data_IF_562445716732
#
_entry.id   IF_562445716732
#
_cell.length_a   1.000
_cell.length_b   1.000
_cell.length_c   1.000
_cell.angle_alpha   90.00
_cell.angle_beta   90.00
_cell.angle_gamma   90.00
#
_symmetry.space_group_name_H-M   'P 1'
#
loop_
_entity.id
_entity.type
_entity.pdbx_description
1 polymer ?
#
# COMPACT_ATOMS: atom_id res chain seq x y z
N UNK A 1 -9.15 -3.92 -16.15
CA UNK A 1 -7.93 -4.44 -16.93
C UNK A 1 -6.78 -5.08 -15.70
N UNK A 2 -7.02 -3.98 -14.20
CA UNK A 2 -6.42 -4.29 -12.93
C UNK A 2 -6.61 -6.15 -12.43
N UNK A 3 -7.90 -6.55 -12.85
CA UNK A 3 -8.42 -7.88 -12.25
C UNK A 3 -7.38 -9.20 -12.31
N UNK A 4 -6.61 -9.37 -13.47
CA UNK A 4 -6.10 -10.51 -13.42
C UNK A 4 -4.87 -10.36 -12.44
N UNK A 5 -4.07 -9.21 -12.47
CA UNK A 5 -3.06 -9.36 -12.09
C UNK A 5 -3.26 -9.69 -10.03
N UNK A 6 -4.30 -8.28 -9.76
CA UNK A 6 -4.65 -9.10 -8.18
C UNK A 6 -4.77 -10.47 -8.02
N UNK A 7 -5.83 -11.14 -8.83
CA UNK A 7 -5.92 -12.63 -8.96
C UNK A 7 -4.12 -13.40 -8.84
N UNK A 8 -3.92 -12.86 -9.91
CA UNK A 8 -2.09 -13.73 -10.07
C UNK A 8 -1.54 -13.81 -9.03
N UNK A 9 -1.30 -12.34 -8.59
CA UNK A 9 -0.68 -12.24 -7.02
C UNK A 9 -1.42 -13.13 -6.21
N UNK A 10 -2.98 -13.12 -5.75
CA UNK A 10 -3.19 -14.13 -4.66
C UNK A 10 -3.02 -15.29 -5.03
N UNK A 11 -2.98 -16.06 -6.13
CA UNK A 11 -2.82 -17.45 -6.32
C UNK A 11 -1.06 -17.44 -6.26
N UNK A 12 -0.41 -17.11 -6.32
CA UNK A 12 0.93 -16.50 -5.70
C UNK A 12 1.35 -16.71 -4.49
N UNK A 13 0.64 -15.73 -3.84
CA UNK A 13 1.06 -15.89 -2.47
C UNK A 13 0.74 -17.02 -1.45
N UNK A 14 -0.77 -17.87 -2.03
CA UNK A 14 -0.96 -18.82 -0.93
C UNK A 14 -0.18 -19.62 -0.83
N UNK A 15 0.44 -19.79 -2.07
CA UNK A 15 0.90 -21.38 -1.95
C UNK A 15 2.87 -21.57 -1.61
N UNK A 16 3.07 -19.68 -1.62
CA UNK A 16 4.48 -19.48 -0.57
C UNK A 16 4.10 -19.39 0.84
N UNK A 17 3.07 -18.74 0.92
CA UNK A 17 3.13 -18.84 2.06
C UNK A 17 2.70 -20.30 2.98
N UNK A 18 2.12 -21.06 2.12
CA UNK A 18 1.88 -22.15 2.87
C UNK A 18 3.59 -23.24 3.02
N UNK A 19 4.24 -23.14 1.77
CA UNK A 19 5.80 -24.01 1.76
C UNK A 19 6.33 -23.10 2.75
N UNK A 20 6.60 -21.69 3.06
CA UNK A 20 6.85 -20.84 4.33
C UNK A 20 6.72 -22.00 5.53
N UNK A 21 5.27 -21.72 5.72
CA UNK A 21 4.88 -22.56 7.37
C UNK A 21 5.44 -23.93 7.11
N UNK A 22 5.30 -25.54 6.14
CA UNK A 22 5.83 -26.16 5.97
C UNK A 22 7.50 -26.21 6.03
N UNK A 23 8.34 -25.13 5.97
CA UNK A 23 9.66 -25.15 5.71
C UNK A 23 10.25 -25.30 7.30
N UNK A 24 9.22 -24.52 8.29
CA UNK A 24 9.41 -24.73 9.50
C UNK A 24 9.13 -25.85 10.47
N UNK A 25 8.00 -26.70 9.98
CA UNK A 25 8.01 -27.96 10.72
C UNK A 25 8.92 -28.80 9.68
N UNK A 26 9.68 -28.51 8.38
CA UNK A 26 10.64 -29.39 7.94
C UNK A 26 11.71 -29.13 8.60
N UNK A 27 12.71 -28.45 9.09
CA UNK A 27 13.05 -28.00 10.16
C UNK A 27 13.29 -28.53 11.45
N UNK A 28 12.08 -28.45 12.21
CA UNK A 28 11.66 -29.40 13.27
C UNK A 28 11.80 -31.00 12.91
N UNK A 29 11.88 -31.04 11.92
CA UNK A 29 11.79 -32.69 11.61
C UNK A 29 13.50 -33.20 11.38
N UNK A 30 14.51 -32.20 10.87
CA UNK A 30 15.69 -32.27 10.36
C UNK A 30 16.32 -32.03 12.13
N UNK A 31 16.33 -31.23 12.66
CA UNK A 31 16.64 -31.13 14.11
C UNK A 31 16.16 -32.51 15.14
N UNK A 32 14.94 -33.39 14.95
CA UNK A 32 14.49 -34.56 15.77
C UNK A 32 15.79 -35.63 14.85
N UNK A 33 15.55 -35.29 13.61
CA UNK A 33 16.06 -36.47 13.09
C UNK A 33 17.74 -36.48 13.54
N UNK A 34 18.43 -35.43 13.87
CA UNK A 34 19.95 -35.24 13.99
C UNK A 34 20.02 -35.42 15.58
N UNK A 35 19.08 -35.30 16.55
CA UNK A 35 19.17 -36.00 18.01
C UNK A 35 18.87 -37.54 18.01
N UNK A 36 18.58 -38.22 17.10
CA UNK A 36 17.64 -39.21 17.40
C UNK A 36 18.69 -40.57 17.05
N UNK A 37 18.49 -41.41 18.09
CA UNK A 37 19.49 -42.39 17.94
C UNK A 37 19.17 -43.82 18.17
N UNK A 38 17.41 -43.54 17.83
CA UNK A 38 16.96 -45.19 17.48
C UNK A 38 16.62 -45.01 15.92
N UNK A 39 16.95 -46.30 15.85
CA UNK A 39 16.93 -46.29 13.78
C UNK A 39 16.04 -46.29 12.53
N UNK A 40 15.09 -47.41 14.05
CA UNK A 40 13.24 -47.29 13.06
C UNK A 40 13.04 -46.09 12.95
N UNK A 41 12.73 -45.27 13.87
CA UNK A 41 12.37 -43.60 14.34
C UNK A 41 13.18 -42.81 13.53
N UNK A 42 14.35 -42.98 13.37
CA UNK A 42 15.00 -42.18 12.25
C UNK A 42 14.38 -42.16 10.76
N UNK A 43 14.09 -43.73 10.24
CA UNK A 43 13.35 -44.08 9.03
C UNK A 43 12.12 -43.36 8.57
N UNK A 44 11.81 -43.17 9.96
CA UNK A 44 10.11 -42.64 9.67
C UNK A 44 10.36 -41.21 9.72
N UNK A 45 11.35 -40.58 10.63
CA UNK A 45 11.23 -39.48 10.37
C UNK A 45 12.09 -38.84 9.10
N UNK A 46 12.64 -39.41 8.06
CA UNK A 46 13.19 -39.14 7.20
C UNK A 46 12.15 -39.28 5.86
N UNK A 47 11.31 -40.35 6.23
CA UNK A 47 10.31 -40.37 5.25
C UNK A 47 9.51 -39.44 5.21
N UNK A 48 9.18 -38.56 6.45
CA UNK A 48 8.19 -37.34 6.86
C UNK A 48 9.11 -35.98 6.15
N UNK A 49 10.13 -36.00 6.22
CA UNK A 49 11.19 -34.60 5.33
C UNK A 49 10.68 -35.20 3.78
N UNK A 50 10.92 -36.33 3.48
CA UNK A 50 10.86 -36.48 1.78
C UNK A 50 8.96 -36.24 1.24
N UNK A 51 8.10 -36.43 2.21
CA UNK A 51 6.87 -36.30 1.58
C UNK A 51 6.60 -35.01 1.92
N UNK A 52 7.34 -33.73 3.15
CA UNK A 52 7.20 -33.08 3.34
C UNK A 52 7.77 -32.07 2.45
N UNK A 53 9.23 -32.45 1.47
CA UNK A 53 9.72 -31.36 0.93
C UNK A 53 9.30 -31.14 -0.60
N UNK A 54 8.86 -32.79 -0.82
CA UNK A 54 7.75 -32.66 -2.28
C UNK A 54 6.77 -31.92 -2.29
N UNK A 55 5.89 -31.89 -1.04
CA UNK A 55 4.67 -30.78 -0.96
C UNK A 55 5.53 -29.21 -1.29
N UNK A 56 6.15 -28.73 -0.48
CA UNK A 56 6.91 -27.85 -0.19
C UNK A 56 7.45 -27.10 -1.78
N UNK A 57 8.19 -28.32 -3.07
CA UNK A 57 8.61 -28.00 -4.23
C UNK A 57 7.34 -27.74 -5.17
N UNK A 58 6.42 -28.47 -4.84
CA UNK A 58 5.34 -28.35 -5.27
C UNK A 58 4.76 -27.07 -5.30
N UNK A 59 3.72 -26.50 -4.31
CA UNK A 59 3.81 -25.21 -3.63
C UNK A 59 4.56 -24.12 -4.74
N UNK A 60 5.85 -24.62 -4.14
CA UNK A 60 6.73 -23.59 -4.71
C UNK A 60 6.60 -23.76 -6.46
N UNK A 61 6.77 -24.57 -7.16
CA UNK A 61 6.54 -24.66 -8.92
C UNK A 61 5.40 -23.78 -9.17
N UNK A 62 3.82 -24.21 -8.71
CA UNK A 62 2.54 -23.17 -8.29
C UNK A 62 3.11 -21.69 -8.62
N UNK A 63 3.84 -21.56 -7.49
CA UNK A 63 4.13 -20.24 -6.99
C UNK A 63 4.56 -19.30 -8.90
N UNK A 64 5.76 -20.11 -9.36
CA UNK A 64 6.52 -20.00 -10.03
C UNK A 64 5.67 -19.55 -11.06
N UNK A 65 4.71 -20.37 -11.53
CA UNK A 65 3.73 -20.51 -13.06
C UNK A 65 3.05 -18.33 -12.55
N UNK A 66 2.71 -18.45 -11.71
CA UNK A 66 1.73 -17.36 -11.38
C UNK A 66 2.65 -16.02 -11.52
N UNK A 67 3.67 -16.10 -10.83
CA UNK A 67 5.23 -15.06 -11.11
C UNK A 67 4.99 -14.37 -12.18
N UNK A 68 5.32 -15.84 -13.37
CA UNK A 68 5.32 -15.69 -14.62
C UNK A 68 4.51 -15.10 -15.44
N UNK A 69 3.32 -15.20 -15.21
CA UNK A 69 1.89 -14.52 -15.67
C UNK A 69 1.64 -13.07 -14.93
N UNK A 70 2.43 -12.89 -14.01
CA UNK A 70 2.06 -11.43 -13.55
C UNK A 70 3.48 -10.34 -14.17
N UNK A 71 4.81 -11.01 -14.21
CA UNK A 71 5.92 -10.52 -15.21
C UNK A 71 5.33 -10.11 -16.89
N UNK A 72 4.75 -10.85 -17.16
CA UNK A 72 4.18 -11.23 -18.60
C UNK A 72 3.06 -9.99 -18.80
N UNK A 73 2.15 -10.40 -18.11
CA UNK A 73 1.16 -8.68 -17.63
C UNK A 73 1.57 -7.38 -17.52
N UNK A 74 2.72 -7.20 -17.06
CA UNK A 74 3.23 -6.24 -17.28
C UNK A 74 4.21 -5.93 -17.81
N UNK A 75 4.83 -6.82 -18.46
CA UNK A 75 5.30 -6.31 -20.13
C UNK A 75 4.72 -5.94 -20.94
N UNK A 76 3.34 -6.30 -21.26
CA UNK A 76 2.50 -5.86 -22.04
C UNK A 76 2.19 -4.92 -22.32
N UNK A 77 1.70 -4.59 -20.52
CA UNK A 77 1.55 -2.53 -19.91
C UNK A 77 2.58 -2.01 -20.19
N UNK A 78 4.10 -2.33 -20.34
CA UNK A 78 4.90 -1.77 -20.29
C UNK A 78 4.91 -0.44 -21.26
N UNK A 79 4.83 0.68 -20.90
CA UNK A 79 5.17 1.73 -22.23
C UNK A 79 6.25 2.22 -22.60
N UNK A 80 6.91 2.41 -23.50
CA UNK A 80 8.25 2.17 -23.95
C UNK A 80 9.04 4.12 -23.72
N UNK A 81 8.57 4.95 -22.77
CA UNK A 81 8.98 5.92 -22.93
C UNK A 81 9.35 5.76 -20.97
N UNK A 82 10.65 6.26 -20.50
CA UNK A 82 10.94 6.73 -19.60
C UNK A 82 9.87 8.05 -18.66
N UNK A 83 9.22 8.50 -19.04
CA UNK A 83 8.64 9.46 -18.17
C UNK A 83 8.98 11.14 -18.21
N UNK A 84 10.83 11.26 -18.44
CA UNK A 84 11.47 12.49 -19.03
C UNK A 84 10.64 13.11 -20.35
N UNK A 85 10.66 14.40 -20.24
CA UNK A 85 10.14 15.04 -20.64
C UNK A 85 10.51 14.68 -22.24
N UNK A 86 12.02 14.61 -22.09
CA UNK A 86 12.45 14.75 -23.16
C UNK A 86 12.91 12.71 -24.26
N UNK A 87 11.62 12.03 -23.48
CA UNK A 87 11.66 10.80 -23.51
C UNK A 87 11.09 10.30 -25.21
N UNK A 88 11.58 10.67 -26.30
CA UNK A 88 11.17 10.35 -27.78
C UNK A 88 11.64 9.31 -28.13
N UNK A 89 11.63 8.16 -27.90
CA UNK A 89 12.36 7.00 -28.10
C UNK A 89 13.78 6.68 -27.95
N UNK A 90 13.79 5.75 -27.49
CA UNK A 90 15.33 4.44 -27.67
C UNK A 90 16.42 5.39 -26.29
N UNK A 91 16.63 6.99 -26.76
CA UNK A 91 18.07 7.08 -25.50
C UNK A 91 17.27 8.51 -24.57
N UNK A 92 17.07 8.59 -23.96
CA UNK A 92 16.43 9.92 -23.18
C UNK A 92 17.77 10.12 -22.22
N UNK A 93 18.74 11.20 -22.82
CA UNK A 93 19.95 11.93 -22.47
C UNK A 93 20.03 11.78 -20.82
N UNK A 94 18.74 12.46 -20.21
CA UNK A 94 18.88 12.49 -18.73
C UNK A 94 18.68 10.96 -18.03
N UNK A 95 18.39 9.59 -18.82
CA UNK A 95 18.41 8.69 -17.96
C UNK A 95 19.62 8.20 -18.15
N UNK A 96 20.79 8.26 -19.60
CA UNK A 96 22.00 8.14 -19.71
C UNK A 96 22.97 8.60 -19.03
N UNK A 97 23.08 10.49 -18.67
CA UNK A 97 23.97 11.00 -18.04
C UNK A 97 24.09 10.55 -16.37
N UNK A 98 22.79 9.91 -15.53
CA UNK A 98 22.19 9.60 -14.37
C UNK A 98 22.93 8.64 -14.25
N UNK A 99 23.03 7.34 -15.35
CA UNK A 99 23.49 5.69 -15.39
C UNK A 99 25.37 6.19 -15.32
N UNK A 100 25.74 7.09 -16.28
CA UNK A 100 26.78 7.37 -15.99
C UNK A 100 27.48 8.25 -14.34
N UNK A 101 26.91 9.41 -13.90
CA UNK A 101 26.74 9.32 -12.44
C UNK A 101 26.62 8.04 -11.49
N UNK A 102 25.94 7.71 -11.45
CA UNK A 102 26.12 6.27 -10.90
C UNK A 102 27.37 5.67 -10.78
N UNK A 103 27.42 5.01 -11.66
CA UNK A 103 28.85 4.18 -11.95
C UNK A 103 30.26 5.00 -11.84
N UNK A 104 30.32 6.15 -11.57
CA UNK A 104 31.55 7.66 -11.15
C UNK A 104 31.52 7.17 -9.75
N UNK A 105 30.55 7.39 -9.24
CA UNK A 105 30.22 7.42 -7.52
C UNK A 105 30.16 5.83 -6.93
N UNK A 106 30.97 5.66 -5.90
CA UNK A 106 31.51 4.42 -5.13
C UNK A 106 30.94 5.11 -3.92
N UNK A 107 30.55 6.13 -3.55
CA UNK A 107 30.21 6.81 -2.41
C UNK A 107 28.67 6.84 -2.33
N UNK A 108 27.73 6.58 -1.82
CA UNK A 108 26.44 6.31 -1.49
C UNK A 108 26.05 7.58 -1.15
N UNK A 109 26.44 8.73 0.14
CA UNK A 109 26.40 10.13 0.39
C UNK A 109 26.44 11.22 -0.45
N UNK A 110 27.89 11.03 -1.49
CA UNK A 110 27.97 11.94 -2.68
C UNK A 110 27.49 11.70 -3.53
N UNK A 111 27.08 10.57 -3.87
CA UNK A 111 25.75 10.39 -5.13
C UNK A 111 24.46 11.11 -4.78
N UNK A 112 23.86 10.46 -3.52
CA UNK A 112 22.72 10.84 -3.16
C UNK A 112 22.85 12.98 -2.68
N UNK A 113 23.86 13.23 -2.29
CA UNK A 113 23.80 15.08 -2.88
C UNK A 113 23.81 15.15 -3.88
N UNK A 114 23.86 14.78 -4.71
CA UNK A 114 24.36 15.15 -6.57
C UNK A 114 22.68 15.01 -7.11
N UNK A 115 22.35 13.92 -6.70
CA UNK A 115 20.81 13.60 -7.67
C UNK A 115 19.59 14.74 -6.40
N UNK A 116 19.39 14.69 -5.37
CA UNK A 116 18.46 14.95 -4.48
C UNK A 116 17.92 16.40 -5.36
N UNK A 117 19.11 17.75 -5.46
CA UNK A 117 18.95 18.57 -5.73
C UNK A 117 18.56 19.01 -7.47
N UNK A 118 18.65 17.94 -7.96
CA UNK A 118 18.22 17.69 -9.55
C UNK A 118 16.58 17.64 -9.64
N UNK A 119 15.81 16.95 -8.99
CA UNK A 119 14.41 16.90 -9.07
C UNK A 119 13.53 17.66 -7.62
N UNK A 120 12.53 17.76 -7.81
CA UNK A 120 11.52 18.92 -7.08
C UNK A 120 11.86 17.68 -5.72
N UNK A 121 11.45 16.38 -5.63
CA UNK A 121 11.68 15.46 -4.92
C UNK A 121 12.17 13.95 -5.22
N UNK A 122 12.61 12.89 -4.43
CA UNK A 122 13.13 11.91 -5.00
C UNK A 122 12.69 10.82 -4.06
N UNK A 123 12.12 9.75 -4.69
CA UNK A 123 11.66 8.60 -4.21
C UNK A 123 12.95 7.29 -4.25
N UNK A 124 13.20 6.96 -3.63
CA UNK A 124 13.83 5.73 -3.13
C UNK A 124 13.09 4.47 -2.81
N UNK A 125 13.04 3.40 -3.86
CA UNK A 125 12.71 2.47 -3.47
C UNK A 125 13.40 0.90 -3.04
N UNK A 126 13.38 0.68 -1.55
CA UNK A 126 14.47 -0.44 -1.20
C UNK A 126 13.94 -1.37 -1.27
N UNK A 127 14.62 -2.70 -1.67
CA UNK A 127 14.12 -4.44 -2.01
C UNK A 127 15.31 -4.78 -1.41
N UNK A 128 14.73 -6.24 -1.65
CA UNK A 128 15.60 -6.87 -0.90
C UNK A 128 16.63 -7.62 -1.64
N UNK A 129 16.51 -8.36 -2.75
CA UNK A 129 17.31 -8.80 -4.01
C UNK A 129 16.96 -9.32 -5.16
N UNK A 130 18.02 -9.96 -5.89
CA UNK A 130 17.32 -10.71 -7.10
C UNK A 130 16.55 -12.03 -6.62
N UNK A 131 17.02 -12.63 -5.35
CA UNK A 131 16.61 -13.72 -5.38
C UNK A 131 15.62 -14.12 -4.35
N UNK A 132 14.32 -12.44 -3.94
CA UNK A 132 13.36 -12.13 -3.73
C UNK A 132 11.96 -12.61 -4.46
N UNK A 133 11.47 -13.10 -4.51
CA UNK A 133 10.09 -13.23 -5.57
C UNK A 133 9.43 -12.47 -6.23
N UNK A 134 8.87 -11.77 -4.41
CA UNK A 134 8.43 -10.67 -5.27
C UNK A 134 8.76 -9.17 -5.07
N UNK A 135 10.10 -9.04 -5.08
CA UNK A 135 10.84 -8.01 -5.50
C UNK A 135 10.89 -7.19 -6.82
N UNK A 136 11.24 -8.34 -8.10
CA UNK A 136 11.10 -8.06 -9.25
C UNK A 136 9.90 -7.44 -9.99
N UNK A 137 8.54 -8.25 -9.38
CA UNK A 137 7.39 -7.73 -9.55
C UNK A 137 6.70 -6.76 -9.31
N UNK A 138 7.75 -5.97 -7.62
CA UNK A 138 6.57 -4.82 -7.18
C UNK A 138 7.84 -3.83 -7.74
N UNK A 139 8.82 -3.89 -8.44
CA UNK A 139 9.35 -2.80 -9.00
C UNK A 139 8.79 -2.44 -10.91
N UNK A 140 8.54 -4.03 -11.34
CA UNK A 140 7.83 -3.45 -12.47
C UNK A 140 6.30 -2.41 -12.18
N UNK A 141 5.63 -2.84 -11.05
CA UNK A 141 4.59 -2.22 -10.45
C UNK A 141 5.09 -0.45 -10.07
N UNK A 142 6.24 -0.49 -9.32
CA UNK A 142 6.14 0.92 -9.30
C UNK A 142 6.88 1.55 -10.93
N UNK A 143 7.36 0.86 -11.92
CA UNK A 143 7.87 1.69 -13.33
C UNK A 143 6.29 2.16 -13.28
N UNK A 144 4.85 1.34 -13.22
CA UNK A 144 4.05 1.99 -13.94
C UNK A 144 3.95 3.76 -13.24
N UNK A 145 3.73 3.70 -12.30
CA UNK A 145 3.57 4.80 -11.67
C UNK A 145 5.21 6.16 -11.91
N UNK A 146 6.36 6.10 -12.39
CA UNK A 146 7.28 6.41 -12.38
C UNK A 146 7.15 7.67 -13.34
N UNK A 147 6.29 7.64 -14.58
CA UNK A 147 6.52 8.45 -15.39
C UNK A 147 5.27 9.81 -15.10
N UNK A 148 4.26 9.49 -13.69
CA UNK A 148 3.83 10.71 -13.18
C UNK A 148 4.74 11.09 -12.10
N UNK A 149 5.25 10.53 -11.67
CA UNK A 149 6.23 10.90 -10.57
C UNK A 149 7.07 11.80 -11.31
N UNK A 150 7.91 11.56 -12.31
CA UNK A 150 8.41 12.03 -13.36
C UNK A 150 7.92 13.32 -14.09
N UNK A 151 6.64 13.74 -14.52
CA UNK A 151 6.08 14.53 -15.22
C UNK A 151 5.56 15.64 -13.77
N UNK A 152 5.53 15.21 -12.36
CA UNK A 152 5.61 16.36 -11.61
C UNK A 152 7.04 17.00 -10.94
N UNK A 153 8.15 16.37 -12.10
CA UNK A 153 9.58 16.97 -11.67
C UNK A 153 10.28 16.06 -10.57
N UNK A 154 9.38 15.14 -10.32
CA UNK A 154 10.53 14.29 -9.09
C UNK A 154 11.00 13.07 -9.92
N UNK A 155 11.60 12.22 -9.18
CA UNK A 155 12.24 10.95 -9.80
C UNK A 155 12.82 9.87 -9.01
N UNK A 156 12.71 8.29 -9.50
CA UNK A 156 12.60 7.24 -8.80
C UNK A 156 14.06 6.43 -8.64
N UNK A 157 14.14 6.02 -7.65
CA UNK A 157 15.63 5.17 -7.97
C UNK A 157 15.24 3.93 -6.91
N UNK A 158 15.49 2.31 -7.17
CA UNK A 158 15.67 1.24 -6.55
C UNK A 158 16.83 0.99 -5.67
N UNK A 159 16.90 1.01 -5.01
CA UNK A 159 18.11 0.81 -3.96
C UNK A 159 18.76 -0.87 -3.48
N UNK A 160 19.29 -1.26 -3.21
CA UNK A 160 19.44 -2.93 -2.98
C UNK A 160 20.72 -3.05 -2.01
N UNK A 161 20.96 -4.24 -1.12
CA UNK A 161 22.29 -4.18 -0.34
C UNK A 161 23.31 -4.90 -1.54
N UNK A 162 22.64 -5.33 -2.30
CA UNK A 162 23.84 -6.25 -3.08
C UNK A 162 24.51 -5.31 -4.16
N UNK A 163 25.72 -6.41 -4.42
CA UNK A 163 26.38 -5.60 -5.19
C UNK A 163 25.96 -4.92 -6.87
N UNK A 164 26.72 -4.08 -7.73
CA UNK A 164 26.60 -3.90 -9.04
C UNK A 164 25.72 -4.77 -10.06
N UNK A 165 26.86 -5.64 -9.81
CA UNK A 165 26.59 -6.73 -10.78
C UNK A 165 24.76 -7.45 -10.94
N UNK A 166 24.62 -8.21 -9.60
CA UNK A 166 23.06 -8.40 -9.46
C UNK A 166 22.34 -7.18 -9.51
N UNK A 167 22.62 -5.68 -9.40
CA UNK A 167 21.70 -4.78 -9.14
C UNK A 167 21.46 -4.51 -10.81
N UNK A 168 21.82 -4.97 -11.78
CA UNK A 168 22.27 -5.08 -13.17
C UNK A 168 21.31 -5.86 -13.58
N UNK A 169 21.74 -7.02 -13.03
CA UNK A 169 20.77 -8.48 -13.35
C UNK A 169 19.23 -8.17 -13.11
N UNK A 170 18.86 -7.53 -11.73
CA UNK A 170 17.18 -7.28 -11.35
C UNK A 170 17.20 -6.25 -12.37
N UNK A 171 18.07 -5.13 -12.53
CA UNK A 171 17.81 -4.02 -13.65
C UNK A 171 17.05 -4.52 -15.05
N UNK A 172 18.24 -5.79 -15.43
CA UNK A 172 17.44 -6.60 -16.92
C UNK A 172 16.42 -7.35 -16.44
N UNK A 173 16.30 -7.80 -15.61
CA UNK A 173 15.33 -8.70 -15.20
C UNK A 173 13.62 -8.50 -15.47
N UNK A 174 13.75 -7.34 -14.42
CA UNK A 174 12.47 -6.29 -14.50
C UNK A 174 12.36 -5.33 -15.29
N UNK A 175 13.02 -4.82 -16.54
CA UNK A 175 13.04 -4.13 -17.60
C UNK A 175 12.23 -2.60 -17.64
N UNK A 176 12.88 -1.84 -16.72
CA UNK A 176 11.96 -0.66 -15.94
C UNK A 176 12.95 0.37 -16.25
N UNK A 177 12.13 1.39 -16.56
CA UNK A 177 12.82 2.79 -16.75
C UNK A 177 13.44 3.83 -15.95
N UNK A 178 13.39 3.43 -14.67
CA UNK A 178 13.82 4.26 -13.65
C UNK A 178 15.30 3.21 -12.74
N UNK A 179 16.25 4.30 -12.31
CA UNK A 179 17.90 3.40 -12.24
C UNK A 179 18.27 2.77 -10.79
N UNK A 180 18.88 1.89 -10.77
CA UNK A 180 18.81 0.67 -9.72
C UNK A 180 20.53 1.02 -8.90
N UNK A 181 20.54 1.31 -7.62
CA UNK A 181 21.45 1.42 -7.34
C UNK A 181 22.15 0.83 -5.97
N UNK A 182 22.79 0.08 -6.37
CA UNK A 182 24.19 -0.28 -5.35
C UNK A 182 23.71 -0.08 -3.89
N UNK A 183 23.61 -0.38 -3.00
CA UNK A 183 23.92 0.08 -1.51
C UNK A 183 24.46 -1.18 -0.86
N UNK A 184 25.96 -1.86 -1.00
CA UNK A 184 26.03 -2.99 -0.33
C UNK A 184 26.78 -2.50 1.02
N UNK A 185 26.89 -1.58 1.68
CA UNK A 185 27.26 -1.34 2.61
C UNK A 185 26.05 -0.82 3.75
N UNK A 186 24.81 -0.87 3.22
CA UNK A 186 23.14 -0.32 3.56
C UNK A 186 23.96 1.00 4.26
N UNK A 187 24.58 2.14 3.58
CA UNK A 187 24.52 3.62 3.91
C UNK A 187 23.30 3.96 3.95
N UNK A 188 22.81 4.25 2.72
CA UNK A 188 21.42 4.55 2.62
C UNK A 188 20.13 4.04 3.57
N UNK A 189 20.30 2.69 3.76
CA UNK A 189 18.88 2.23 4.16
C UNK A 189 19.57 2.51 5.63
N UNK A 190 20.72 2.22 6.41
CA UNK A 190 20.81 2.78 8.08
C UNK A 190 20.56 4.61 7.86
N UNK A 191 20.81 4.80 7.04
CA UNK A 191 20.53 6.55 6.72
C UNK A 191 19.03 6.70 7.67
N UNK A 192 18.12 6.41 6.31
CA UNK A 192 16.94 6.64 6.41
C UNK A 192 15.97 5.63 7.74
N UNK A 193 16.75 4.79 8.18
CA UNK A 193 16.30 3.73 9.36
C UNK A 193 15.44 2.80 8.31
N UNK A 194 15.70 2.15 7.39
CA UNK A 194 15.32 1.10 6.75
C UNK A 194 16.05 -0.11 7.17
N UNK A 195 14.79 -0.82 7.65
CA UNK A 195 15.47 -1.92 8.59
C UNK A 195 16.18 -3.21 7.75
N UNK A 196 17.36 -2.85 8.47
CA UNK A 196 18.52 -4.06 8.04
C UNK A 196 18.83 -5.58 8.47
N UNK A 197 17.88 -6.42 8.07
CA UNK A 197 17.94 -7.57 8.48
C UNK A 197 19.63 -8.51 8.45
N UNK A 198 19.59 -9.27 9.68
CA UNK A 198 21.06 -10.32 9.39
C UNK A 198 20.99 -11.19 8.86
N UNK A 199 22.21 -11.97 8.23
CA UNK A 199 22.32 -12.52 7.77
C UNK A 199 22.44 -14.38 8.50
N UNK A 200 21.44 -14.64 9.21
CA UNK A 200 21.28 -15.50 10.65
C UNK A 200 19.76 -16.18 10.88
N UNK A 201 19.75 -17.60 10.25
CA UNK A 201 18.69 -18.68 11.06
C UNK A 201 18.79 -19.38 10.31
N UNK A 202 18.71 -20.76 10.78
CA UNK A 202 18.18 -21.81 9.69
C UNK A 202 17.31 -21.73 8.40
N UNK A 203 16.21 -21.30 9.45
CA UNK A 203 14.61 -20.83 8.00
C UNK A 203 15.17 -20.11 6.64
N UNK A 204 16.09 -19.10 7.14
CA UNK A 204 16.58 -18.30 6.23
C UNK A 204 17.41 -19.36 5.42
N UNK A 205 18.13 -19.68 5.46
CA UNK A 205 19.48 -20.50 4.55
C UNK A 205 17.99 -21.75 4.38
N UNK A 206 17.25 -22.33 4.45
CA UNK A 206 16.48 -23.33 3.65
C UNK A 206 15.56 -22.74 2.66
N UNK A 207 15.15 -21.40 2.87
CA UNK A 207 14.38 -20.55 2.52
C UNK A 207 15.14 -20.28 0.90
N UNK A 208 16.28 -19.99 1.18
CA UNK A 208 16.93 -19.86 0.08
C UNK A 208 17.07 -20.91 -0.99
N UNK A 209 17.20 -22.43 -0.38
CA UNK A 209 17.27 -23.09 -1.27
C UNK A 209 16.10 -23.41 -2.20
N UNK A 210 15.11 -23.39 -1.43
CA UNK A 210 13.37 -23.50 -1.95
C UNK A 210 13.65 -22.08 -2.69
N UNK A 211 13.54 -21.27 -2.58
CA UNK A 211 13.76 -20.31 -3.61
C UNK A 211 14.42 -20.11 -5.01
N UNK A 212 16.01 -20.49 -4.80
CA UNK A 212 16.83 -21.71 -5.59
C UNK A 212 16.23 -22.56 -6.79
N UNK A 213 15.14 -23.48 -6.23
CA UNK A 213 14.45 -23.99 -7.10
C UNK A 213 13.27 -23.65 -7.81
N UNK A 214 12.04 -22.23 -7.20
CA UNK A 214 11.49 -21.66 -7.62
C UNK A 214 11.98 -20.97 -8.82
N UNK A 215 12.97 -20.10 -9.01
CA UNK A 215 13.32 -18.78 -9.42
C UNK A 215 14.37 -19.43 -10.64
N UNK A 216 15.03 -20.73 -10.28
CA UNK A 216 16.33 -21.16 -11.44
C UNK A 216 17.73 -19.72 -11.83
N UNK A 217 17.60 -19.03 -10.64
CA UNK A 217 18.59 -18.02 -11.20
C UNK A 217 19.31 -19.00 -9.70
N UNK A 218 21.00 -19.11 -10.39
CA UNK A 218 21.96 -20.36 -9.37
C UNK A 218 22.30 -19.67 -8.66
N UNK A 219 22.92 -18.12 -8.84
CA UNK A 219 23.31 -17.38 -7.71
C UNK A 219 22.39 -17.28 -6.21
N UNK A 220 22.56 -18.49 -5.26
CA UNK A 220 22.77 -18.03 -4.01
C UNK A 220 22.79 -16.81 -3.09
N UNK A 221 22.12 -16.21 -2.25
CA UNK A 221 22.44 -14.89 -1.26
C UNK A 221 24.27 -15.01 -1.54
N UNK A 222 24.50 -14.03 -2.36
CA UNK A 222 25.74 -13.24 -2.60
C UNK A 222 26.81 -12.95 -1.40
N UNK A 223 28.03 -13.75 -1.47
CA UNK A 223 28.78 -13.27 0.15
C UNK A 223 28.67 -11.53 0.43
N UNK A 224 28.12 -10.61 -0.38
CA UNK A 224 28.12 -9.57 0.06
C UNK A 224 26.96 -8.63 0.72
N UNK A 225 25.93 -9.37 0.94
CA UNK A 225 25.17 -9.38 2.01
C UNK A 225 26.13 -9.55 3.45
N UNK A 226 27.44 -9.10 3.46
CA UNK A 226 28.48 -9.23 4.72
C UNK A 226 27.23 -8.34 5.84
N UNK A 227 27.03 -7.18 5.37
CA UNK A 227 26.19 -5.98 6.23
C UNK A 227 24.97 -6.08 6.10
N UNK A 228 23.96 -6.81 5.78
CA UNK A 228 22.87 -7.56 6.09
C UNK A 228 22.29 -6.87 4.56
N UNK A 229 20.65 -7.44 5.09
CA UNK A 229 19.94 -7.38 3.66
C UNK A 229 18.51 -6.08 4.11
N UNK A 230 18.80 -4.76 3.46
CA UNK A 230 17.94 -3.99 3.41
C UNK A 230 16.70 -4.39 2.67
N UNK A 231 15.14 -3.80 4.21
CA UNK A 231 14.10 -4.41 3.68
C UNK A 231 13.48 -3.68 2.61
N UNK A 232 11.89 -3.88 2.49
CA UNK A 232 11.68 -3.43 1.51
C UNK A 232 11.25 -2.48 2.40
N UNK A 233 11.45 -0.97 1.38
CA UNK A 233 11.04 0.65 1.85
C UNK A 233 10.58 1.57 0.67
N UNK A 234 9.88 2.56 1.48
CA UNK A 234 9.81 3.37 0.38
C UNK A 234 9.95 5.32 1.52
N UNK A 235 11.21 5.63 0.54
CA UNK A 235 11.54 6.96 1.37
C UNK A 235 11.31 8.14 -0.05
N UNK A 236 10.77 9.13 0.53
CA UNK A 236 10.74 10.32 -0.25
C UNK A 236 11.67 11.60 0.30
N UNK A 237 11.85 12.10 -0.35
CA UNK A 237 12.90 13.08 -0.37
C UNK A 237 12.49 14.69 -0.81
N UNK A 238 11.96 15.52 -0.31
CA UNK A 238 12.16 17.05 -0.81
C UNK A 238 13.64 17.04 -1.43
N UNK A 239 13.80 18.29 -2.31
CA UNK A 239 15.01 18.83 -2.68
C UNK A 239 15.93 18.97 -2.04
N UNK A 240 15.54 19.26 -0.70
CA UNK A 240 16.52 19.76 0.40
C UNK A 240 17.57 18.73 0.66
N UNK A 241 16.64 17.43 0.73
CA UNK A 241 17.38 15.98 1.08
C UNK A 241 16.24 15.68 2.73
N UNK A 242 15.42 16.49 2.99
CA UNK A 242 14.36 16.17 4.31
C UNK A 242 13.64 15.01 3.91
N UNK A 243 13.46 13.63 4.74
CA UNK A 243 12.44 13.14 4.41
C UNK A 243 11.14 13.60 4.78
N UNK A 244 10.10 13.64 3.50
CA UNK A 244 8.55 13.77 3.64
C UNK A 244 8.17 12.73 4.03
N UNK A 245 8.76 11.21 3.15
CA UNK A 245 7.71 10.05 3.53
C UNK A 245 8.56 8.85 3.87
N UNK A 246 8.59 8.05 4.52
CA UNK A 246 9.09 6.87 5.31
C UNK A 246 8.07 6.03 5.33
N UNK A 247 8.07 5.11 4.61
CA UNK A 247 7.07 3.43 5.02
C UNK A 247 8.69 2.40 5.03
N UNK A 248 8.72 1.37 5.99
CA UNK A 248 9.20 0.11 5.74
C UNK A 248 8.64 -1.41 6.41
N UNK A 249 8.74 -2.41 5.14
CA UNK A 249 8.25 -3.01 5.88
C UNK A 249 8.71 -3.75 7.43
N UNK A 250 7.27 -4.54 8.33
CA UNK A 250 7.94 -4.69 9.11
C UNK A 250 7.91 -6.62 8.78
N UNK A 251 9.05 -7.10 9.53
CA UNK A 251 9.63 -8.62 9.20
C UNK A 251 9.40 -9.79 10.15
N UNK A 252 8.00 -9.76 10.49
CA UNK A 252 7.92 -11.03 11.34
C UNK A 252 7.10 -12.59 9.90
N UNK A 253 7.08 -13.73 10.67
CA UNK A 253 7.12 -14.40 10.03
C UNK A 253 5.69 -14.64 9.13
N UNK A 254 4.20 -13.71 9.21
CA UNK A 254 3.50 -13.76 8.69
C UNK A 254 3.53 -12.92 7.46
N UNK A 255 4.49 -12.04 7.78
CA UNK A 255 4.70 -11.15 6.24
C UNK A 255 6.15 -11.73 5.00
N UNK A 256 6.15 -13.19 5.28
CA UNK A 256 7.38 -13.54 4.50
C UNK A 256 9.08 -12.81 5.44
N UNK A 257 8.98 -12.27 6.45
CA UNK A 257 10.23 -11.69 6.93
C UNK A 257 10.07 -10.52 5.80
N UNK A 258 9.17 -9.67 5.87
CA UNK A 258 9.17 -8.75 4.56
C UNK A 258 9.08 -9.23 3.29
N UNK A 259 8.60 -10.12 3.14
CA UNK A 259 8.89 -10.57 1.34
C UNK A 259 7.72 -9.65 1.00
N UNK A 260 6.31 -9.96 1.35
CA UNK A 260 5.07 -9.66 0.61
C UNK A 260 4.55 -8.47 1.18
N UNK A 261 5.13 -7.19 2.17
CA UNK A 261 4.09 -6.25 2.13
C UNK A 261 4.98 -5.00 1.59
N UNK A 262 3.97 -4.33 1.15
CA UNK A 262 4.88 -3.32 0.28
C UNK A 262 3.88 -2.22 0.40
N UNK A 263 3.84 -0.80 0.28
CA UNK A 263 2.97 0.20 -0.34
C UNK A 263 2.86 -0.13 -1.54
N UNK A 264 1.53 0.10 -1.92
CA UNK A 264 1.12 0.72 -3.16
C UNK A 264 1.82 1.61 -3.96
N UNK A 265 1.65 0.85 -5.25
CA UNK A 265 2.87 2.41 -5.84
C UNK A 265 1.62 3.45 -6.43
N UNK A 266 0.38 3.23 -6.13
CA UNK A 266 -0.72 4.59 -6.77
C UNK A 266 -0.57 5.37 -4.96
N UNK A 267 -0.48 4.65 -4.07
CA UNK A 267 -0.24 5.64 -2.67
C UNK A 267 0.92 5.90 -2.52
N UNK A 268 2.17 5.77 -3.50
CA UNK A 268 2.99 6.72 -3.53
C UNK A 268 2.41 7.87 -4.56
N UNK A 269 2.28 7.54 -5.68
CA UNK A 269 1.63 8.59 -6.16
C UNK A 269 0.78 10.22 -5.17
N UNK A 270 0.02 9.12 -4.45
CA UNK A 270 -0.94 9.83 -3.73
C UNK A 270 -0.20 10.28 -2.93
N UNK A 271 1.19 10.65 -2.17
CA UNK A 271 2.18 10.95 -1.24
C UNK A 271 2.42 12.13 -1.69
N UNK A 272 3.30 11.61 -3.38
CA UNK A 272 4.19 12.53 -3.91
C UNK A 272 3.05 13.96 -4.08
N UNK A 273 1.82 13.68 -4.54
CA UNK A 273 0.72 14.50 -4.95
C UNK A 273 0.29 15.91 -4.01
N UNK A 274 0.66 15.31 -2.58
CA UNK A 274 0.11 15.56 -1.72
C UNK A 274 1.33 16.71 -1.02
N UNK A 275 2.19 16.01 -1.05
CA UNK A 275 3.77 17.11 -0.86
C UNK A 275 3.84 18.23 -2.23
N UNK A 276 3.65 17.66 -3.34
CA UNK A 276 4.68 18.31 -4.55
C UNK A 276 4.00 18.50 -5.85
N UNK A 277 2.76 17.66 -5.83
CA UNK A 277 1.37 18.38 -7.30
C UNK A 277 1.76 20.41 -7.62
N UNK A 278 1.86 21.04 -6.74
CA UNK A 278 1.85 22.12 -7.55
C UNK A 278 2.89 22.94 -6.79
N UNK A 279 2.98 24.15 -6.64
CA UNK A 279 4.45 25.08 -6.36
C UNK A 279 5.11 25.59 -4.99
N UNK A 280 3.72 25.12 -4.00
CA UNK A 280 4.13 25.20 -3.11
C UNK A 280 3.19 23.84 -2.04
N UNK A 281 3.87 24.00 -1.08
CA UNK A 281 3.25 22.74 -0.58
C UNK A 281 1.63 23.13 0.04
N UNK A 282 1.23 24.00 0.46
CA UNK A 282 0.21 24.46 0.85
C UNK A 282 -1.28 24.25 -0.36
N UNK A 283 -0.75 24.88 -1.69
CA UNK A 283 -1.76 24.04 -2.51
C UNK A 283 -1.49 23.33 -3.72
N UNK A 284 -0.63 22.24 -3.05
CA UNK A 284 -0.20 20.71 -3.21
C UNK A 284 -1.43 19.87 -2.31
N UNK A 285 -1.22 20.26 -0.85
CA UNK A 285 -2.16 19.74 0.10
C UNK A 285 -3.64 20.26 0.02
N UNK A 286 -4.05 21.41 -0.65
CA UNK A 286 -5.48 21.69 -1.04
C UNK A 286 -6.19 21.38 -2.27
N UNK A 287 -4.89 21.24 -3.19
CA UNK A 287 -5.43 20.12 -4.62
C UNK A 287 -5.55 18.55 -4.43
N UNK A 288 -4.88 18.39 -3.59
CA UNK A 288 -5.10 16.67 -2.68
C UNK A 288 -6.22 16.25 -2.15
N UNK A 289 -6.46 17.91 -1.19
CA UNK A 289 -8.13 17.26 -0.71
C UNK A 289 -9.18 17.47 -1.67
N UNK A 290 -8.87 18.56 -2.80
CA UNK A 290 -9.85 18.59 -3.50
C UNK A 290 -10.53 17.34 -4.68
N UNK A 291 -9.04 16.40 -5.26
CA UNK A 291 -9.02 15.53 -6.17
C UNK A 291 -9.39 14.56 -4.98
N UNK A 292 -9.61 14.17 -3.78
CA UNK A 292 -9.58 13.31 -3.29
C UNK A 292 -10.94 13.67 -1.83
N UNK A 293 -11.82 14.31 -2.40
CA UNK A 293 -12.96 14.93 -1.19
C UNK A 293 -13.85 13.63 -0.88
N UNK A 294 -14.35 12.57 -1.06
CA UNK A 294 -14.53 11.46 -0.30
C UNK A 294 -13.54 10.67 0.38
N UNK A 295 -12.54 10.58 0.10
CA UNK A 295 -11.79 9.87 1.53
C UNK A 295 -11.55 10.75 2.19
N UNK A 296 -11.21 11.93 1.92
CA UNK A 296 -11.07 12.90 2.74
C UNK A 296 -11.92 13.15 4.05
N UNK A 297 -13.51 13.38 3.21
CA UNK A 297 -14.57 13.35 3.94
C UNK A 297 -15.20 12.10 4.98
N UNK A 298 -14.57 10.94 4.52
CA UNK A 298 -14.72 9.49 5.04
C UNK A 298 -13.79 9.77 6.23
N UNK A 299 -12.42 10.01 6.42
CA UNK A 299 -11.24 10.60 7.52
C UNK A 299 -12.10 11.54 8.40
N UNK A 300 -12.48 12.59 8.05
CA UNK A 300 -13.62 13.73 8.44
C UNK A 300 -14.34 13.41 10.06
N UNK A 301 -15.42 12.17 9.05
CA UNK A 301 -16.25 11.46 10.10
C UNK A 301 -16.10 10.11 10.69
N UNK A 302 -14.73 10.18 10.51
CA UNK A 302 -14.12 8.50 11.54
C UNK A 302 -12.97 8.98 12.34
N UNK A 303 -12.66 10.44 12.40
CA UNK A 303 -11.53 10.87 13.17
C UNK A 303 -12.42 12.05 14.05
N UNK A 304 -12.37 11.83 15.33
CA UNK A 304 -12.71 12.72 16.53
C UNK A 304 -12.91 13.77 16.32
N UNK A 305 -11.70 14.38 16.48
CA UNK A 305 -11.00 15.73 16.43
C UNK A 305 -11.51 16.56 14.64
N UNK A 306 -11.23 16.14 13.80
CA UNK A 306 -11.93 16.31 12.81
C UNK A 306 -13.40 16.23 12.25
N UNK A 307 -13.96 15.59 13.27
CA UNK A 307 -15.43 15.34 12.84
C UNK A 307 -16.33 16.76 13.75
N UNK A 308 -15.44 16.99 15.30
CA UNK A 308 -15.76 17.83 15.56
C UNK A 308 -15.21 19.70 14.86
N UNK A 309 -14.25 19.45 14.66
CA UNK A 309 -13.68 20.67 14.13
C UNK A 309 -15.29 20.86 12.58
N UNK A 310 -15.51 19.70 11.82
CA UNK A 310 -16.53 20.13 10.76
C UNK A 310 -17.91 20.12 11.59
N UNK A 311 -18.56 19.53 12.53
CA UNK A 311 -20.18 20.01 13.37
C UNK A 311 -19.61 21.47 13.94
N UNK A 312 -18.80 22.03 14.42
CA UNK A 312 -18.12 23.28 14.60
C UNK A 312 -18.48 24.38 13.53
N UNK A 313 -18.20 23.71 11.96
CA UNK A 313 -18.38 24.46 10.66
C UNK A 313 -19.86 24.73 10.71
N UNK A 314 -20.23 23.64 10.32
CA UNK A 314 -22.12 23.38 10.27
C UNK A 314 -22.76 24.15 10.79
N UNK A 315 -22.68 24.25 12.38
CA UNK A 315 -23.16 25.06 13.20
C UNK A 315 -23.23 26.45 13.17
N UNK A 316 -22.06 26.97 12.63
CA UNK A 316 -22.08 28.57 11.81
C UNK A 316 -22.57 28.74 10.28
N UNK A 317 -23.27 27.66 9.92
CA UNK A 317 -24.04 27.20 8.62
C UNK A 317 -25.47 27.11 9.05
N UNK A 318 -26.19 26.48 10.42
CA UNK A 318 -27.06 25.77 10.75
C UNK A 318 -27.71 25.13 9.89
N UNK A 319 -26.68 23.95 9.54
CA UNK A 319 -26.34 22.57 9.17
C UNK A 319 -25.89 21.72 9.65
N UNK A 320 -26.06 21.74 11.01
CA UNK A 320 -25.95 20.30 12.13
C UNK A 320 -26.76 19.21 11.91
N UNK A 321 -27.93 19.40 11.24
CA UNK A 321 -28.79 17.73 11.65
C UNK A 321 -28.36 17.12 9.95
N UNK A 322 -27.60 17.51 8.82
CA UNK A 322 -27.12 17.17 8.23
C UNK A 322 -26.05 16.07 8.09
N UNK A 323 -25.29 16.17 9.62
CA UNK A 323 -24.09 15.39 10.00
C UNK A 323 -24.07 14.58 11.37
N UNK A 324 -25.46 15.20 11.72
CA UNK A 324 -25.92 14.08 12.72
C UNK A 324 -26.88 13.54 12.52
N UNK A 325 -27.67 13.31 11.33
CA UNK A 325 -28.30 12.25 10.43
C UNK A 325 -27.00 11.06 9.58
N UNK A 326 -25.95 11.25 9.44
CA UNK A 326 -25.12 10.79 8.95
C UNK A 326 -24.41 9.78 9.83
N UNK A 327 -24.22 10.48 11.65
CA UNK A 327 -23.82 9.53 12.53
C UNK A 327 -24.46 8.71 12.70
N UNK A 328 -26.12 9.13 13.15
CA UNK A 328 -27.36 7.83 13.54
C UNK A 328 -27.40 6.67 12.25
N UNK A 329 -27.03 6.90 11.02
CA UNK A 329 -26.79 6.27 10.06
C UNK A 329 -25.79 5.48 10.53
N UNK A 330 -24.49 5.25 10.91
CA UNK A 330 -23.52 4.64 10.94
C UNK A 330 -23.49 4.22 12.12
N UNK A 331 -24.19 4.43 13.47
CA UNK A 331 -24.80 3.85 14.01
C UNK A 331 -25.66 2.77 14.15
N UNK A 332 -26.63 2.86 13.52
CA UNK A 332 -27.67 2.04 12.70
C UNK A 332 -27.58 0.62 11.68
N UNK A 333 -26.38 1.19 11.13
CA UNK A 333 -25.37 0.29 9.95
C UNK A 333 -24.91 -0.71 11.18
N UNK A 334 -23.94 -0.30 12.27
CA UNK A 334 -23.14 -1.11 13.69
C UNK A 334 -24.35 -1.93 14.33
N UNK A 335 -25.42 -1.86 14.47
CA UNK A 335 -26.60 -1.95 15.17
C UNK A 335 -27.12 -3.28 14.27
N UNK A 336 -27.25 -3.06 13.52
CA UNK A 336 -27.91 -4.28 12.06
C UNK A 336 -26.73 -5.45 12.33
N UNK A 337 -25.41 -5.27 12.01
CA UNK A 337 -24.20 -5.70 12.50
C UNK A 337 -23.66 -6.60 13.58
N UNK A 338 -24.37 -6.10 14.67
CA UNK A 338 -24.16 -6.65 15.92
C UNK A 338 -25.31 -6.98 16.35
N UNK A 339 -26.74 -7.32 15.34
CA UNK A 339 -27.92 -7.89 15.26
C UNK A 339 -28.48 -7.36 16.47
N UNK A 340 -28.52 -6.04 16.90
CA UNK A 340 -29.06 -5.58 17.87
C UNK A 340 -30.28 -5.06 17.77
N UNK A 341 -31.73 -5.60 16.98
CA UNK A 341 -32.70 -4.88 16.40
C UNK A 341 -33.69 -4.28 17.13
N UNK A 342 -33.70 -4.40 18.90
CA UNK A 342 -34.30 -3.67 19.45
C UNK A 342 -33.71 -2.48 19.36
N UNK A 343 -32.96 -1.60 19.58
CA UNK A 343 -32.37 -0.63 19.68
C UNK A 343 -31.93 0.15 18.08
N UNK A 344 -31.89 -0.85 17.40
CA UNK A 344 -31.84 -0.44 15.87
C UNK A 344 -33.54 0.10 15.37
N UNK A 345 -34.35 -0.68 15.84
CA UNK A 345 -35.69 0.09 15.52
C UNK A 345 -36.24 1.67 15.89
N UNK A 346 -35.18 1.84 17.19
CA UNK A 346 -35.48 2.98 18.37
C UNK A 346 -34.75 4.03 17.23
N UNK A 347 -34.00 3.43 16.53
CA UNK A 347 -32.62 4.88 16.05
C UNK A 347 -33.84 4.72 14.90
N UNK A 348 -34.17 4.08 14.28
CA UNK A 348 -34.77 4.38 13.08
C UNK A 348 -36.33 4.87 13.25
N UNK A 349 -36.85 5.20 13.94
CA UNK A 349 -37.84 5.80 14.57
C UNK A 349 -37.26 7.23 14.86
N UNK A 350 -36.10 7.33 15.63
CA UNK A 350 -35.75 8.78 15.68
C UNK A 350 -35.31 9.05 14.56
N UNK A 351 -34.46 8.40 13.73
CA UNK A 351 -34.33 9.55 12.31
C UNK A 351 -35.27 9.57 11.68
N UNK A 352 -36.54 8.92 11.42
CA UNK A 352 -38.19 9.43 10.84
C UNK A 352 -38.56 10.45 11.13
N UNK A 353 -38.51 10.62 12.63
CA UNK A 353 -39.16 11.69 13.36
C UNK A 353 -38.19 13.33 13.69
N UNK A 354 -36.88 12.92 13.74
CA UNK A 354 -36.15 13.81 13.37
C UNK A 354 -35.76 14.62 12.01
N UNK A 355 -35.38 13.86 11.34
CA UNK A 355 -34.54 14.19 10.00
C UNK A 355 -35.23 13.87 9.15
N UNK A 356 -36.29 13.11 8.62
CA UNK A 356 -37.31 12.92 7.63
C UNK A 356 -38.70 13.25 7.23
N UNK A 357 -39.53 13.46 8.32
CA UNK A 357 -40.04 14.60 8.58
C UNK A 357 -40.99 15.54 8.41
N UNK A 358 -41.12 16.55 7.76
CA UNK A 358 -41.06 17.78 7.25
C UNK A 358 -41.88 19.02 8.49
N UNK A 359 -42.04 17.93 9.43
CA UNK A 359 -42.92 18.97 10.40
C UNK A 359 -41.63 19.04 11.13
N UNK A 360 -40.55 18.79 11.40
CA UNK A 360 -39.28 18.31 12.36
C UNK A 360 -38.44 19.21 12.29
N UNK A 361 -38.68 20.79 13.26
CA UNK A 361 -37.39 21.30 13.54
C UNK A 361 -35.86 21.18 13.05
N UNK A 362 -35.24 20.18 12.59
CA UNK A 362 -34.15 19.04 12.23
C UNK A 362 -34.60 18.64 10.96
N UNK A 363 -35.64 19.02 10.14
CA UNK A 363 -35.78 18.26 8.71
C UNK A 363 -34.63 18.43 7.78
N UNK A 364 -34.00 17.56 7.36
CA UNK A 364 -33.20 17.35 6.17
C UNK A 364 -33.90 18.24 5.14
N UNK A 365 -32.88 18.74 4.31
CA UNK A 365 -33.14 19.52 3.04
C UNK A 365 -33.55 17.72 1.71
N UNK A 366 -34.24 17.60 1.97
CA UNK A 366 -34.19 16.64 0.86
C UNK A 366 -34.99 16.37 -0.24
N UNK A 367 -34.80 15.89 -1.56
CA UNK A 367 -36.13 15.79 -2.88
C UNK A 367 -37.43 15.43 -1.92
N UNK A 368 -38.44 16.09 -2.80
CA UNK A 368 -39.76 14.95 -2.28
C UNK A 368 -39.75 13.58 -2.71
N UNK A 369 -39.18 13.44 -4.02
CA UNK A 369 -38.94 11.84 -4.55
C UNK A 369 -38.26 10.94 -2.93
N UNK A 370 -37.03 11.44 -2.90
CA UNK A 370 -36.26 10.96 -1.69
C UNK A 370 -36.82 10.62 -0.39
N UNK A 371 -37.14 11.20 -0.20
CA UNK A 371 -38.64 11.38 0.94
C UNK A 371 -39.43 10.93 1.28
N UNK A 372 -40.15 10.83 -0.02
CA UNK A 372 -40.97 9.47 -0.30
C UNK A 372 -41.08 8.23 -0.37
N UNK A 373 -39.90 8.11 -0.87
CA UNK A 373 -39.29 6.37 -1.14
C UNK A 373 -39.00 5.98 0.94
N UNK A 374 -38.18 6.98 1.38
CA UNK A 374 -38.25 6.70 2.65
C UNK A 374 -38.90 6.39 3.50
N UNK A 375 -40.31 7.11 3.02
CA UNK A 375 -41.36 6.79 4.24
C UNK A 375 -42.33 5.44 3.78
N UNK A 376 -42.44 5.49 2.22
CA UNK A 376 -42.94 4.64 1.67
C UNK A 376 -42.52 2.94 2.24
N UNK A 377 -40.73 2.86 2.42
CA UNK A 377 -40.07 1.81 2.05
C UNK A 377 -40.63 1.49 3.75
N UNK A 378 -40.29 2.13 4.81
CA UNK A 378 -40.50 1.95 6.39
C UNK A 378 -42.02 1.42 6.54
N UNK A 379 -42.88 2.24 5.42
CA UNK A 379 -44.30 1.68 5.80
C UNK A 379 -44.81 0.50 5.11
N UNK A 380 -43.46 -0.25 4.10
CA UNK A 380 -43.84 -1.74 3.57
C UNK A 380 -42.50 -2.58 3.66
N UNK A 381 -42.13 -3.01 5.30
CA UNK A 381 -41.02 -3.64 5.38
C UNK A 381 -41.03 -4.92 4.50
N UNK A 382 -39.44 -4.88 3.96
CA UNK A 382 -39.78 -5.89 3.03
C UNK A 382 -37.82 -6.25 3.28
N UNK A 383 -37.88 -7.41 3.69
CA UNK A 383 -36.92 -7.99 5.16
C UNK A 383 -36.01 -7.01 5.75
N UNK A 384 -36.56 -7.05 7.25
CA UNK A 384 -35.73 -6.19 7.92
C UNK A 384 -33.57 -6.90 8.51
N UNK A 385 -33.61 -7.48 7.67
CA UNK A 385 -32.60 -8.54 7.70
C UNK A 385 -31.18 -7.97 7.61
N UNK A 386 -31.17 -6.91 7.02
CA UNK A 386 -29.61 -6.81 6.40
C UNK A 386 -29.82 -5.07 5.90
N UNK A 387 -28.75 -4.44 6.16
CA UNK A 387 -28.82 -3.00 6.20
C UNK A 387 -28.38 -2.27 4.89
N UNK A 388 -28.00 -3.04 4.19
CA UNK A 388 -28.07 -3.03 2.39
C UNK A 388 -29.52 -2.83 1.75
N UNK A 389 -30.43 -2.91 2.78
CA UNK A 389 -31.78 -3.00 2.52
C UNK A 389 -32.62 -1.94 2.81
N UNK A 390 -31.78 -0.45 3.23
CA UNK A 390 -32.64 0.73 4.02
C UNK A 390 -32.99 1.35 3.16
N UNK A 391 -34.18 1.75 3.07
CA UNK A 391 -34.42 3.08 2.33
C UNK A 391 -33.49 4.25 2.85
N UNK A 392 -33.13 4.39 3.25
CA UNK A 392 -32.66 5.58 4.24
C UNK A 392 -30.70 5.94 3.78
N UNK A 393 -29.98 4.23 2.73
CA UNK A 393 -29.37 4.67 2.22
C UNK A 393 -29.17 5.63 1.11
N UNK A 394 -30.55 5.72 0.42
CA UNK A 394 -30.37 6.99 -0.80
C UNK A 394 -30.04 8.34 -0.07
N UNK A 395 -31.19 8.61 0.95
CA UNK A 395 -30.95 9.59 1.42
C UNK A 395 -29.83 10.48 2.10
N UNK A 396 -28.67 9.13 2.94
CA UNK A 396 -27.70 9.20 3.60
C UNK A 396 -27.07 9.66 2.17
N UNK A 397 -26.99 8.92 0.68
CA UNK A 397 -25.88 9.24 -0.21
C UNK A 397 -26.09 10.39 -0.74
N UNK A 398 -27.78 10.81 -0.70
CA UNK A 398 -28.05 12.18 -1.26
C UNK A 398 -27.08 13.72 -0.63
N UNK A 399 -27.57 13.80 1.16
CA UNK A 399 -26.50 14.21 1.77
C UNK A 399 -24.88 14.35 1.94
N UNK A 400 -24.57 13.37 1.65
CA UNK A 400 -23.49 13.14 1.78
C UNK A 400 -22.68 13.64 0.27
N UNK A 401 -23.13 13.73 -0.44
CA UNK A 401 -22.80 14.22 -1.91
C UNK A 401 -23.31 15.50 -1.85
N UNK A 402 -24.28 16.48 -1.29
CA UNK A 402 -24.69 17.84 -0.86
C UNK A 402 -23.68 18.13 0.14
N UNK A 403 -22.92 17.78 0.83
CA UNK A 403 -22.38 18.59 2.05
C UNK A 403 -20.58 18.33 1.30
N UNK A 404 -20.66 17.22 0.68
CA UNK A 404 -19.30 17.10 -0.09
C UNK A 404 -18.85 17.97 -1.17
N UNK A 405 -20.00 18.55 -1.75
CA UNK A 405 -20.33 19.67 -3.09
C UNK A 405 -20.22 21.43 -2.23
N UNK A 406 -20.95 21.18 -1.08
CA UNK A 406 -20.72 22.69 -0.11
C UNK A 406 -20.02 22.74 1.03
N UNK A 407 -20.47 22.98 1.76
CA UNK A 407 -20.14 23.17 3.09
C UNK A 407 -19.07 22.56 3.36
N UNK A 408 -18.32 21.21 3.05
CA UNK A 408 -17.45 20.17 3.20
C UNK A 408 -15.92 20.89 2.40
N UNK A 409 -16.46 21.48 1.28
CA UNK A 409 -15.06 22.41 0.30
C UNK A 409 -14.96 23.54 1.41
N UNK A 410 -15.88 24.60 1.50
CA UNK A 410 -15.67 25.48 2.68
C UNK A 410 -14.81 25.08 3.84
N UNK A 411 -15.34 24.10 4.67
CA UNK A 411 -14.99 23.62 5.67
C UNK A 411 -13.26 22.98 5.44
N UNK A 412 -13.17 22.42 4.24
CA UNK A 412 -11.32 22.14 3.74
C UNK A 412 -10.43 23.66 3.41
N UNK A 413 -11.20 24.49 3.85
CA UNK A 413 -9.92 25.75 3.29
C UNK A 413 -9.81 26.26 4.95
N UNK A 414 -10.79 25.97 5.83
CA UNK A 414 -10.12 26.45 6.95
C UNK A 414 -9.29 26.22 7.86
N UNK A 415 -8.73 27.31 8.26
CA UNK A 415 -7.15 27.16 8.87
C UNK A 415 -6.90 26.14 10.12
N UNK A 416 -8.22 25.41 10.55
CA UNK A 416 -8.16 24.67 11.89
C UNK A 416 -7.94 23.27 11.38
N UNK A 417 -8.77 23.21 10.13
CA UNK A 417 -8.86 22.23 9.24
C UNK A 417 -7.37 21.28 8.76
N UNK A 418 -6.52 22.65 8.04
CA UNK A 418 -5.63 22.36 6.91
C UNK A 418 -4.10 21.83 8.33
N UNK A 419 -4.81 22.93 9.54
CA UNK A 419 -3.65 22.72 10.24
C UNK A 419 -3.46 21.19 11.00
N UNK A 420 -4.63 20.54 11.12
CA UNK A 420 -5.08 19.05 11.24
C UNK A 420 -4.55 18.03 10.69
N UNK A 421 -5.03 18.58 9.12
CA UNK A 421 -5.42 17.32 8.36
C UNK A 421 -4.04 17.48 7.79
N UNK A 422 -2.77 17.93 7.32
CA UNK A 422 -2.10 18.11 7.16
C UNK A 422 -1.16 17.05 7.99
N UNK A 423 -1.47 16.87 9.26
CA UNK A 423 -0.72 15.68 9.84
C UNK A 423 -1.44 14.52 10.11
N UNK A 424 -2.85 14.56 9.73
CA UNK A 424 -3.26 12.91 9.71
C UNK A 424 -3.16 12.31 8.33
N UNK A 425 -3.56 13.33 7.41
CA UNK A 425 -3.58 12.43 6.12
C UNK A 425 -2.39 11.87 5.67
N UNK A 426 -1.47 12.20 5.90
CA UNK A 426 0.04 11.12 5.57
C UNK A 426 0.04 9.90 6.60
N UNK A 427 -1.04 9.64 7.49
CA UNK A 427 -0.75 8.23 7.89
C UNK A 427 -1.82 7.41 7.45
N UNK A 428 -2.63 7.68 6.58
CA UNK A 428 -3.09 7.12 5.65
C UNK A 428 -2.29 6.20 4.53
N UNK A 429 -1.44 6.81 4.25
CA UNK A 429 -0.09 5.86 3.17
C UNK A 429 0.79 4.87 4.00
N UNK A 430 0.70 4.88 5.40
CA UNK A 430 0.85 3.62 6.31
C UNK A 430 0.48 2.76 6.59
N UNK A 431 -0.75 3.12 6.56
CA UNK A 431 -1.82 2.61 6.87
C UNK A 431 -2.06 0.96 6.26
N UNK A 432 -1.06 -0.37 6.62
CA UNK A 432 -2.03 -1.49 6.63
C UNK A 432 -2.09 -2.28 7.82
N UNK A 433 -1.49 -1.53 9.11
CA UNK A 433 -1.53 -2.45 10.32
C UNK A 433 -2.67 -2.21 10.99
N UNK A 434 -3.24 -3.50 10.74
CA UNK A 434 -4.20 -4.23 11.28
C UNK A 434 -4.10 -5.35 11.33
#
# INVERSE_FOLDING_TARGET
MSCNIQEYKNKFQQPIVKAYYDVEKLLDLEKKLASCTNQDESLLIKKKIDELQEVIDSDISDGKVYRGYIMDEYQRQKNGTCGHAEALGAKCETCTSQIESIQKHSDRKKWLSNIVPKSKFTVLVFYRGTWCGMCAVYLREVNHVVREIRSMGGDAYAVCSQSQQYVDEMKQETDTDYQFISDCKNVLAKKYDIKVSKKNGRAFNIMSRIIKSAIGHTNMYEPHHKDGISQPGIVVLNQKGDVVYRWCSPTHIKTGFGMFERVDPRNVLDIVQFYFSQSTHQESFLRFVSDHVGRVFELTLNDKKLRGLFTGHLKKEYAEESLEFLIDMEELKQLFEAKNLEKAKKLEEHILNNFISEQSPRSLNLSSRTRSSVIKSILQPTSFEQFEGHSFLHASKDIKDMLMRDSFQRFCTSKDFIKYAEVVIPNWFSEKNE
#
